data_IF_484753730984
#
_entry.id   IF_484753730984
#
_cell.length_a   1.000
_cell.length_b   1.000
_cell.length_c   1.000
_cell.angle_alpha   90.00
_cell.angle_beta   90.00
_cell.angle_gamma   90.00
#
_symmetry.space_group_name_H-M   'P 1'
#
loop_
_entity.id
_entity.type
_entity.pdbx_description
1 polymer ?
#
# COMPACT_ATOMS: atom_id res chain seq x y z
N UNK A 1 16.07 1.27 9.40
CA UNK A 1 15.55 2.80 9.59
C UNK A 1 16.07 3.00 10.89
N UNK A 2 15.79 2.14 12.47
CA UNK A 2 16.05 2.76 13.45
C UNK A 2 17.48 3.62 13.60
N UNK A 3 18.16 2.47 13.38
CA UNK A 3 20.19 3.11 12.75
C UNK A 3 20.21 4.25 12.00
N UNK A 4 18.99 5.37 11.18
CA UNK A 4 19.52 5.76 10.84
C UNK A 4 18.37 7.01 11.35
N UNK A 5 17.86 6.57 12.64
CA UNK A 5 16.82 7.73 13.34
C UNK A 5 15.75 8.00 13.23
N UNK A 6 14.81 7.10 12.26
CA UNK A 6 13.64 6.89 12.13
C UNK A 6 13.11 6.46 13.33
N UNK A 7 11.85 6.75 13.73
CA UNK A 7 11.08 5.97 14.70
C UNK A 7 10.16 5.34 13.81
N UNK A 8 10.31 3.76 13.73
CA UNK A 8 9.09 2.95 12.94
C UNK A 8 8.12 2.69 13.83
N UNK A 9 6.84 2.47 13.61
CA UNK A 9 5.32 2.06 13.35
C UNK A 9 4.94 0.91 12.71
N UNK A 10 4.87 -0.03 13.67
CA UNK A 10 4.02 -1.12 12.87
C UNK A 10 2.61 -1.76 13.00
N UNK A 11 1.86 -1.52 12.28
CA UNK A 11 0.66 -1.62 11.79
C UNK A 11 -0.62 -2.56 11.48
N UNK A 12 -1.20 -2.82 12.67
CA UNK A 12 -2.23 -4.38 11.97
C UNK A 12 -3.26 -3.55 11.55
N UNK A 13 -4.03 -4.28 10.01
CA UNK A 13 -5.00 -3.61 9.87
C UNK A 13 -6.21 -3.74 10.49
N UNK A 14 -7.44 -3.76 9.95
CA UNK A 14 -8.41 -4.21 10.29
C UNK A 14 -8.43 -5.75 10.54
N UNK A 15 -9.26 -6.53 11.32
CA UNK A 15 -9.29 -7.98 11.30
C UNK A 15 -8.20 -8.86 11.68
N UNK A 16 -7.16 -7.69 11.82
CA UNK A 16 -5.49 -8.73 12.10
C UNK A 16 -5.18 -8.49 13.23
N UNK A 17 -4.38 -10.06 13.60
CA UNK A 17 -4.07 -9.64 14.97
C UNK A 17 -4.85 -9.45 16.08
N UNK A 18 -4.86 -8.03 16.87
CA UNK A 18 -5.14 -7.62 17.92
C UNK A 18 -6.23 -6.58 17.40
N UNK A 19 -6.58 -5.96 15.81
CA UNK A 19 -7.08 -5.23 16.00
C UNK A 19 -9.05 -6.00 15.58
N UNK A 20 -10.01 -4.96 16.18
CA UNK A 20 -11.55 -5.43 15.44
C UNK A 20 -11.60 -4.85 14.24
N UNK A 21 -13.06 -5.28 13.95
CA UNK A 21 -13.12 -4.90 12.62
C UNK A 21 -12.73 -6.30 11.42
N UNK A 22 -12.98 -6.15 10.39
CA UNK A 22 -13.07 -7.10 9.31
C UNK A 22 -11.86 -6.97 8.28
N UNK A 23 -11.27 -7.62 8.04
CA UNK A 23 -9.83 -7.61 6.65
C UNK A 23 -12.18 -7.38 5.36
N UNK A 24 -11.79 -6.75 4.61
CA UNK A 24 -12.89 -6.17 3.79
C UNK A 24 -11.49 -5.98 2.10
N UNK A 25 -10.65 -6.06 2.24
CA UNK A 25 -9.24 -5.98 0.89
C UNK A 25 -9.96 -4.87 0.48
N UNK A 26 -9.06 -3.83 0.56
CA UNK A 26 -8.92 -2.47 -0.09
C UNK A 26 -10.25 -1.62 0.20
N UNK A 27 -10.70 -1.79 1.01
CA UNK A 27 -12.12 -1.22 1.27
C UNK A 27 -11.80 0.41 2.11
N UNK A 28 -12.76 1.51 1.91
CA UNK A 28 -12.41 2.53 2.30
C UNK A 28 -12.45 2.61 4.00
N UNK A 29 -12.62 1.57 4.92
CA UNK A 29 -12.40 1.36 6.36
C UNK A 29 -11.03 1.06 6.55
N UNK A 30 -10.86 0.48 5.91
CA UNK A 30 -9.44 -0.18 5.86
C UNK A 30 -8.07 1.02 5.76
N UNK A 31 -8.44 1.66 4.58
CA UNK A 31 -7.61 3.44 4.09
C UNK A 31 -7.96 4.08 5.57
N UNK A 32 -9.11 4.36 5.64
CA UNK A 32 -9.12 5.25 7.19
C UNK A 32 -8.57 4.70 8.55
N UNK A 33 -8.58 3.56 8.57
CA UNK A 33 -8.16 3.12 9.74
C UNK A 33 -6.61 3.24 9.84
N UNK A 34 -5.87 2.98 8.90
CA UNK A 34 -4.46 3.47 8.43
C UNK A 34 -3.96 5.04 8.94
N UNK A 35 -5.33 5.93 8.15
CA UNK A 35 -4.84 7.31 8.38
C UNK A 35 -5.15 7.75 9.40
N UNK A 36 -5.83 7.06 10.40
CA UNK A 36 -6.08 7.21 11.95
C UNK A 36 -4.17 7.55 12.85
N UNK A 37 -3.78 6.23 12.15
CA UNK A 37 -2.19 6.45 12.93
C UNK A 37 -1.76 7.46 12.26
N UNK A 38 -1.69 7.87 11.05
CA UNK A 38 -1.10 9.50 10.41
C UNK A 38 -1.64 10.30 11.88
N UNK A 39 -2.77 10.10 11.46
CA UNK A 39 -3.59 11.54 12.89
C UNK A 39 -3.03 11.82 14.14
N UNK A 40 -3.20 10.38 14.35
CA UNK A 40 -2.44 10.14 16.31
C UNK A 40 -1.19 10.84 16.02
N UNK A 41 0.23 10.40 15.32
CA UNK A 41 1.11 10.73 14.90
C UNK A 41 1.18 12.39 15.14
N UNK A 42 0.03 12.67 14.73
CA UNK A 42 0.36 14.25 14.53
C UNK A 42 -0.67 15.16 15.06
N UNK A 43 -0.96 14.45 16.51
CA UNK A 43 -1.78 15.00 17.33
C UNK A 43 -3.31 14.91 17.14
N UNK A 44 -4.11 14.58 16.34
CA UNK A 44 -5.44 14.47 15.49
C UNK A 44 -6.54 13.89 15.79
N UNK A 45 -5.55 12.46 16.47
CA UNK A 45 -6.74 10.97 16.79
C UNK A 45 -5.93 10.68 18.36
N UNK A 46 -6.70 10.13 18.99
CA UNK A 46 -6.22 9.70 20.54
C UNK A 46 -5.93 8.48 20.23
N UNK A 47 -5.03 7.35 21.16
CA UNK A 47 -3.91 6.40 21.14
C UNK A 47 -3.93 6.06 22.74
N UNK A 48 -4.43 4.65 22.65
CA UNK A 48 -4.27 4.30 24.09
C UNK A 48 -3.53 3.06 24.31
N UNK A 49 -2.96 2.73 25.69
CA UNK A 49 -1.97 1.84 25.56
C UNK A 49 -2.33 0.41 25.09
N UNK A 50 -3.86 0.48 25.64
CA UNK A 50 -4.50 -1.10 25.61
C UNK A 50 -6.04 -0.66 25.28
N UNK A 51 -6.81 -1.42 25.40
CA UNK A 51 -8.20 -1.73 24.85
C UNK A 51 -8.93 -1.52 26.46
N UNK A 52 -8.34 -1.35 27.26
CA UNK A 52 -9.08 -1.51 28.68
C UNK A 52 -8.93 -0.54 29.47
N UNK A 53 -7.70 -0.41 29.49
CA UNK A 53 -6.85 0.68 30.83
C UNK A 53 -7.24 2.41 30.72
N UNK A 54 -7.71 2.88 29.31
CA UNK A 54 -7.74 4.16 29.35
C UNK A 54 -6.55 5.09 29.03
N UNK A 55 -5.30 4.51 29.21
CA UNK A 55 -4.16 5.21 29.21
C UNK A 55 -3.75 6.16 28.18
N UNK A 56 -3.95 7.23 27.67
CA UNK A 56 -3.91 7.56 26.39
C UNK A 56 -2.45 8.40 26.43
N UNK A 57 -2.03 7.25 25.24
CA UNK A 57 -0.69 8.43 24.36
C UNK A 57 -0.31 9.08 23.52
N UNK A 58 0.57 10.15 23.64
CA UNK A 58 0.57 11.49 22.29
C UNK A 58 2.10 10.45 21.94
N UNK A 59 2.35 10.67 20.74
CA UNK A 59 3.50 10.50 20.03
C UNK A 59 4.69 12.27 19.98
N UNK A 60 4.42 12.74 21.05
CA UNK A 60 5.25 13.81 21.40
C UNK A 60 7.05 13.15 21.03
N UNK A 61 7.51 11.96 20.36
CA UNK A 61 8.38 12.42 19.48
C UNK A 61 8.69 11.95 17.97
N UNK A 62 7.36 12.29 17.75
CA UNK A 62 7.17 12.51 16.59
C UNK A 62 7.45 13.95 15.77
N UNK A 63 7.90 14.25 14.82
CA UNK A 63 8.13 15.21 13.86
C UNK A 63 7.09 15.76 13.34
N UNK A 64 5.94 14.90 13.13
CA UNK A 64 4.96 15.43 11.77
C UNK A 64 5.16 15.09 11.10
N UNK A 65 6.38 14.56 10.56
CA UNK A 65 6.57 13.72 8.86
C UNK A 65 6.66 12.71 9.43
N UNK A 66 5.58 12.00 8.08
CA UNK A 66 4.96 10.55 8.06
C UNK A 66 5.60 10.27 6.86
N UNK A 67 6.10 9.05 6.85
CA UNK A 67 6.53 8.17 5.52
C UNK A 67 5.41 6.71 5.47
N UNK A 68 5.03 6.36 4.62
CA UNK A 68 4.37 4.77 4.70
C UNK A 68 5.19 3.96 3.72
N UNK A 69 5.88 2.94 3.81
CA UNK A 69 6.16 1.82 3.53
C UNK A 69 6.01 0.44 3.47
N UNK A 70 5.57 -0.26 2.57
CA UNK A 70 4.85 -1.47 2.84
C UNK A 70 5.04 -2.38 1.07
N UNK A 71 4.80 -3.72 1.21
CA UNK A 71 4.93 -4.74 0.14
C UNK A 71 3.77 -5.54 -0.16
N UNK A 72 3.41 -5.03 -1.44
CA UNK A 72 2.23 -5.94 -1.98
C UNK A 72 0.72 -5.39 -1.23
N UNK A 73 -0.10 -6.19 -0.44
CA UNK A 73 -1.51 -5.29 -0.12
C UNK A 73 -1.16 -4.36 0.91
N UNK A 74 -0.39 -4.35 1.74
CA UNK A 74 0.68 -3.60 2.62
C UNK A 74 0.85 -2.01 1.74
N UNK A 75 1.61 -2.52 1.12
CA UNK A 75 1.73 -1.50 -0.28
C UNK A 75 0.61 -0.92 -0.52
N UNK A 76 -0.11 -1.21 -0.96
CA UNK A 76 -1.76 -0.73 -1.31
C UNK A 76 -2.33 -0.07 -0.42
N UNK A 77 -1.95 -0.38 0.75
CA UNK A 77 -2.60 0.58 1.61
C UNK A 77 -1.76 2.36 1.77
N UNK A 78 -0.53 2.07 1.64
CA UNK A 78 0.29 3.48 1.57
C UNK A 78 -0.54 3.96 0.22
N UNK A 79 -0.77 3.55 -1.01
CA UNK A 79 -1.52 4.42 -2.08
C UNK A 79 -2.51 4.77 -1.58
N UNK A 80 -3.52 3.67 -0.97
CA UNK A 80 -4.80 4.08 -0.11
C UNK A 80 -4.71 5.64 0.76
N UNK A 81 -4.22 5.33 1.73
CA UNK A 81 -4.20 6.54 2.39
C UNK A 81 -4.00 7.61 2.14
N UNK A 82 -2.61 7.83 1.07
CA UNK A 82 -2.00 9.01 0.02
C UNK A 82 -3.09 9.74 -0.68
N UNK A 83 -3.95 8.90 -1.01
CA UNK A 83 -5.32 9.54 -1.52
C UNK A 83 -6.43 9.83 -0.96
N UNK A 84 -6.27 9.58 0.29
CA UNK A 84 -7.04 10.38 1.44
C UNK A 84 -6.57 12.08 1.58
N UNK A 85 -5.44 12.59 1.35
CA UNK A 85 -4.58 13.88 1.10
C UNK A 85 -3.99 14.62 2.46
N UNK A 86 -4.18 13.12 3.94
CA UNK A 86 -3.86 13.05 4.92
C UNK A 86 -2.61 13.98 5.03
N UNK A 87 -2.73 15.25 6.05
CA UNK A 87 -1.91 16.32 6.36
C UNK A 87 -0.70 15.42 7.47
N UNK A 88 0.44 15.49 6.93
CA UNK A 88 1.92 14.95 8.10
C UNK A 88 2.07 13.71 7.16
N UNK A 89 1.85 12.83 6.31
CA UNK A 89 2.03 12.28 5.16
C UNK A 89 2.69 12.71 4.17
N UNK A 90 4.48 12.43 4.27
CA UNK A 90 5.10 13.62 3.24
C UNK A 90 5.60 12.79 2.10
N UNK A 91 5.58 11.57 2.24
CA UNK A 91 6.15 10.48 0.68
C UNK A 91 5.50 8.63 1.48
N UNK A 92 5.41 8.28 0.27
CA UNK A 92 4.99 6.97 0.36
C UNK A 92 5.80 6.05 -0.79
N UNK A 93 6.27 4.79 -0.11
CA UNK A 93 7.58 3.89 -1.01
C UNK A 93 6.32 2.39 -0.94
N UNK A 94 5.28 2.97 -2.07
CA UNK A 94 4.34 1.48 -2.34
C UNK A 94 5.17 0.55 -2.88
N UNK A 95 5.85 -0.82 -2.36
CA UNK A 95 6.21 -2.10 -3.29
C UNK A 95 5.68 -2.74 -3.47
N UNK A 96 5.94 -3.23 -4.98
CA UNK A 96 4.80 -4.41 -5.38
C UNK A 96 3.45 -4.42 -5.07
N UNK A 97 2.93 -2.79 -5.06
CA UNK A 97 1.39 -2.80 -4.88
C UNK A 97 0.59 -2.49 -5.95
N UNK A 98 -0.82 -2.97 -5.53
CA UNK A 98 -1.96 -2.82 -6.46
C UNK A 98 -2.59 -1.43 -6.42
N UNK A 99 -3.00 -0.58 -7.23
CA UNK A 99 -3.82 0.21 -7.45
C UNK A 99 -4.45 0.36 -8.16
N UNK A 100 -5.71 -0.73 -8.56
CA UNK A 100 -6.49 -0.95 -9.11
C UNK A 100 -6.96 -2.33 -8.65
N UNK A 101 -7.67 -2.37 -7.67
CA UNK A 101 -8.16 -3.78 -7.58
C UNK A 101 -9.20 -4.42 -8.25
N UNK A 102 -10.05 -4.29 -9.19
CA UNK A 102 -10.29 -4.48 -10.31
C UNK A 102 -9.65 -4.99 -11.00
N UNK A 103 -8.31 -4.61 -11.78
CA UNK A 103 -7.61 -4.52 -12.83
C UNK A 103 -6.62 -6.08 -12.39
N UNK A 104 -6.59 -5.81 -11.00
CA UNK A 104 -5.70 -7.12 -10.46
C UNK A 104 -6.81 -8.39 -10.45
N UNK A 105 -8.17 -8.55 -10.21
CA UNK A 105 -8.96 -9.55 -10.35
C UNK A 105 -9.81 -9.37 -11.59
N UNK A 106 -9.99 -8.81 -12.52
CA UNK A 106 -10.67 -8.59 -13.24
C UNK A 106 -10.04 -7.86 -15.05
N UNK A 107 -8.95 -8.47 -15.37
CA UNK A 107 -8.35 -8.30 -16.73
C UNK A 107 -9.69 -8.40 -17.73
N UNK A 108 -9.64 -7.20 -18.30
CA UNK A 108 -10.54 -7.28 -19.44
C UNK A 108 -11.96 -7.61 -19.58
N UNK A 109 -12.36 -7.49 -17.77
CA UNK A 109 -14.10 -7.87 -17.54
C UNK A 109 -14.16 -9.23 -17.10
N UNK A 110 -12.57 -10.52 -17.10
CA UNK A 110 -12.37 -11.78 -16.72
C UNK A 110 -11.91 -11.99 -15.95
N UNK A 111 -12.60 -12.91 -15.06
CA UNK A 111 -12.52 -13.30 -13.95
C UNK A 111 -10.97 -14.00 -14.11
N UNK A 112 -10.28 -13.10 -13.39
CA UNK A 112 -8.77 -13.67 -13.53
C UNK A 112 -7.80 -13.97 -12.34
N UNK A 113 -7.68 -14.85 -11.54
CA UNK A 113 -7.18 -15.40 -10.33
C UNK A 113 -5.51 -14.66 -10.24
N UNK A 114 -5.65 -13.91 -9.22
CA UNK A 114 -4.19 -13.64 -9.54
C UNK A 114 -2.88 -13.92 -9.67
N UNK A 115 -3.00 -15.16 -8.85
CA UNK A 115 -1.70 -16.06 -8.05
C UNK A 115 -2.20 -17.68 -8.74
N UNK A 116 -2.77 -17.20 -9.87
CA UNK A 116 -3.10 -18.50 -10.60
C UNK A 116 -4.24 -19.62 -10.12
N UNK A 117 -4.74 -19.30 -9.40
CA UNK A 117 -5.61 -20.61 -8.09
C UNK A 117 -6.86 -19.89 -8.48
N UNK A 118 -7.50 -21.29 -9.32
CA UNK A 118 -9.06 -21.01 -10.01
C UNK A 118 -9.90 -20.57 -8.45
N UNK A 119 -10.51 -19.38 -8.59
CA UNK A 119 -11.82 -19.43 -7.87
C UNK A 119 -10.64 -18.65 -6.41
N UNK A 120 -9.97 -17.98 -6.80
CA UNK A 120 -9.52 -16.78 -6.10
C UNK A 120 -10.05 -15.57 -6.53
N UNK A 121 -10.47 -14.69 -5.21
CA UNK A 121 -11.05 -13.70 -5.36
C UNK A 121 -10.61 -12.89 -4.10
N UNK A 122 -11.10 -11.26 -4.29
CA UNK A 122 -10.80 -10.42 -3.65
C UNK A 122 -11.89 -10.74 -2.26
N UNK A 123 -12.47 -11.42 -1.86
CA UNK A 123 -13.04 -12.08 -0.57
C UNK A 123 -12.19 -13.39 -0.44
N UNK A 124 -11.55 -14.59 -1.13
CA UNK A 124 -10.46 -14.79 -1.11
C UNK A 124 -9.56 -14.78 -0.32
N UNK A 125 -9.01 -12.83 -0.62
CA UNK A 125 -7.66 -12.64 0.11
C UNK A 125 -8.05 -12.22 1.53
N UNK A 126 -9.21 -11.29 1.55
CA UNK A 126 -10.03 -10.91 2.84
C UNK A 126 -9.94 -12.06 3.68
N UNK A 127 -9.99 -13.53 3.66
CA UNK A 127 -10.34 -14.67 4.51
C UNK A 127 -8.73 -14.77 5.09
N UNK A 128 -7.94 -15.08 3.72
CA UNK A 128 -6.74 -15.21 4.11
C UNK A 128 -6.12 -14.28 5.23
N UNK A 129 -5.98 -12.98 5.05
CA UNK A 129 -5.66 -11.97 5.76
C UNK A 129 -5.88 -12.04 7.18
N UNK A 130 -7.44 -12.40 7.15
CA UNK A 130 -7.82 -11.98 8.57
C UNK A 130 -7.97 -12.93 9.48
N UNK A 131 -7.36 -12.79 10.46
CA UNK A 131 -6.64 -13.64 11.94
C UNK A 131 -7.14 -13.25 12.95
N UNK A 132 -8.50 -13.13 13.13
CA UNK A 132 -9.48 -12.69 14.26
C UNK A 132 -9.88 -14.24 14.66
N UNK A 133 -9.79 -15.02 14.20
CA UNK A 133 -10.46 -16.51 13.17
C UNK A 133 -9.16 -17.99 14.09
N UNK A 134 -8.26 -16.64 14.85
CA UNK A 134 -7.00 -17.88 15.40
C UNK A 134 -7.44 -17.70 16.66
N UNK A 135 -8.38 -16.85 17.53
CA UNK A 135 -8.65 -16.72 18.66
C UNK A 135 -10.00 -17.73 19.03
N UNK A 136 -10.53 -18.46 19.23
CA UNK A 136 -11.70 -19.04 18.93
C UNK A 136 -12.90 -18.40 19.82
N UNK A 137 -12.56 -17.40 20.63
CA UNK A 137 -13.41 -16.74 22.19
C UNK A 137 -13.94 -15.54 21.16
N UNK A 138 -13.03 -14.72 20.84
CA UNK A 138 -13.07 -13.55 19.85
C UNK A 138 -13.70 -14.11 18.39
N UNK A 139 -13.72 -14.87 17.56
CA UNK A 139 -14.00 -15.26 16.56
C UNK A 139 -15.60 -15.70 16.48
N UNK A 140 -16.17 -16.70 18.07
CA UNK A 140 -17.31 -17.20 18.31
C UNK A 140 -18.38 -15.71 18.70
N UNK A 141 -17.86 -14.53 19.34
CA UNK A 141 -18.51 -13.52 19.61
C UNK A 141 -18.83 -12.76 17.87
N UNK A 142 -17.82 -13.20 16.98
CA UNK A 142 -18.18 -12.06 15.78
C UNK A 142 -18.15 -12.90 14.39
N UNK A 143 -18.36 -14.53 14.46
CA UNK A 143 -18.67 -15.86 13.43
C UNK A 143 -20.06 -14.97 12.55
N UNK A 144 -21.09 -14.69 12.83
CA UNK A 144 -22.52 -14.47 12.04
C UNK A 144 -21.67 -12.90 11.41
N UNK A 145 -21.88 -12.06 12.25
CA UNK A 145 -21.46 -10.47 11.59
C UNK A 145 -20.13 -10.74 10.77
N UNK A 146 -19.13 -11.36 10.95
CA UNK A 146 -18.21 -11.77 9.96
C UNK A 146 -18.46 -12.52 8.62
N UNK A 147 -19.51 -13.67 8.74
CA UNK A 147 -20.30 -14.27 7.87
C UNK A 147 -20.76 -13.28 6.84
N UNK A 148 -22.03 -12.35 7.41
CA UNK A 148 -22.55 -11.24 6.57
C UNK A 148 -21.36 -10.14 5.65
N UNK A 149 -20.55 -10.25 6.53
CA UNK A 149 -19.83 -8.92 5.77
C UNK A 149 -19.21 -10.15 4.53
N UNK A 150 -19.04 -11.20 4.76
CA UNK A 150 -17.93 -11.92 3.24
C UNK A 150 -19.11 -12.49 2.39
N UNK A 151 -20.52 -12.67 2.90
CA UNK A 151 -21.66 -12.42 1.97
C UNK A 151 -21.70 -11.16 1.24
N UNK A 152 -22.30 -10.25 2.05
CA UNK A 152 -21.85 -8.67 1.25
C UNK A 152 -20.92 -8.41 0.13
N UNK A 153 -19.55 -8.73 0.59
CA UNK A 153 -18.34 -8.54 -0.01
C UNK A 153 -18.76 -9.84 -1.56
N UNK A 154 -18.95 -10.83 -1.44
CA UNK A 154 -19.39 -11.55 -2.33
C UNK A 154 -20.02 -11.55 -3.40
N UNK A 155 -21.54 -10.74 -3.25
CA UNK A 155 -22.39 -10.26 -4.07
C UNK A 155 -22.34 -8.70 -4.95
N UNK A 156 -21.01 -8.10 -3.55
CA UNK A 156 -20.90 -6.87 -4.56
C UNK A 156 -20.12 -6.65 -5.30
N UNK A 157 -18.96 -7.82 -5.71
CA UNK A 157 -18.00 -7.92 -6.31
C UNK A 157 -17.93 -8.56 -7.70
N UNK A 158 -19.29 -8.92 -7.98
CA UNK A 158 -20.40 -9.13 -8.86
C UNK A 158 -19.32 -10.11 -10.07
N UNK A 159 -19.25 -11.16 -9.20
CA UNK A 159 -18.69 -13.04 -10.24
C UNK A 159 -18.90 -13.07 -11.22
N UNK A 160 -20.04 -12.82 -11.41
CA UNK A 160 -20.95 -13.42 -12.12
C UNK A 160 -20.95 -12.80 -13.56
N UNK A 161 -20.98 -11.32 -13.58
CA UNK A 161 -20.98 -10.59 -15.33
C UNK A 161 -19.58 -10.22 -15.40
N UNK A 162 -18.35 -10.09 -13.62
CA UNK A 162 -17.43 -9.34 -14.09
C UNK A 162 -17.41 -8.31 -14.37
N UNK A 163 -18.35 -7.22 -14.24
CA UNK A 163 -18.80 -5.44 -14.45
C UNK A 163 -17.99 -4.94 -13.63
N UNK A 164 -17.48 -3.77 -13.58
CA UNK A 164 -16.87 -2.58 -13.03
C UNK A 164 -18.45 -1.94 -12.21
N UNK A 165 -18.40 -1.72 -11.16
CA UNK A 165 -19.06 -1.57 -10.56
C UNK A 165 -18.70 -0.55 -9.29
N UNK A 166 -19.72 -0.01 -8.73
CA UNK A 166 -18.98 0.64 -7.44
C UNK A 166 -18.10 0.16 -6.42
N UNK A 167 -18.30 -1.11 -6.13
CA UNK A 167 -17.20 -1.65 -5.58
C UNK A 167 -16.16 -2.10 -5.77
N UNK A 168 -16.15 -2.07 -6.67
CA UNK A 168 -14.67 -1.64 -7.94
C UNK A 168 -14.67 -0.37 -7.80
N UNK A 169 -15.04 0.81 -7.84
CA UNK A 169 -14.48 2.32 -7.67
C UNK A 169 -14.13 2.78 -6.94
N UNK A 170 -14.65 1.96 -5.75
CA UNK A 170 -14.22 2.37 -4.18
C UNK A 170 -12.55 1.92 -3.89
N UNK A 171 -12.51 0.90 -4.63
CA UNK A 171 -11.09 0.03 -4.77
C UNK A 171 -10.53 0.27 -5.97
N UNK A 172 -10.28 1.40 -6.67
CA UNK A 172 -9.49 2.17 -7.73
C UNK A 172 -8.85 3.61 -7.35
N UNK A 173 -7.58 3.33 -6.66
CA UNK A 173 -7.18 4.46 -6.05
C UNK A 173 -6.62 5.14 -7.50
N UNK A 174 -6.49 5.15 -8.68
CA UNK A 174 -6.20 5.75 -9.72
C UNK A 174 -7.66 6.95 -9.73
N UNK A 175 -8.54 7.00 -9.75
CA UNK A 175 -9.87 7.68 -9.56
C UNK A 175 -9.50 8.79 -8.85
N UNK A 176 -8.19 8.65 -7.64
CA UNK A 176 -8.21 9.85 -6.52
C UNK A 176 -6.95 10.18 -6.62
N UNK A 177 -6.34 10.01 -7.39
CA UNK A 177 -4.49 10.62 -7.47
C UNK A 177 -4.54 11.99 -7.33
N UNK A 178 -5.31 12.96 -7.44
CA UNK A 178 -5.49 13.81 -8.18
C UNK A 178 -5.42 14.86 -6.37
N UNK A 179 -5.72 13.79 -5.18
CA UNK A 179 -5.84 14.16 -3.96
C UNK A 179 -4.21 13.67 -3.01
N UNK A 180 -3.50 12.98 -4.00
CA UNK A 180 -2.44 12.57 -3.20
C UNK A 180 -1.54 14.00 -2.97
N UNK A 181 -1.17 14.54 -2.00
CA UNK A 181 -0.10 15.61 -1.32
C UNK A 181 0.94 14.99 -0.71
N UNK A 182 1.31 13.47 -1.17
CA UNK A 182 2.63 13.35 -1.02
C UNK A 182 3.11 12.98 -1.84
N UNK A 183 4.72 12.80 -2.05
CA UNK A 183 5.59 11.76 -2.93
C UNK A 183 5.16 10.47 -2.72
N UNK A 184 5.72 10.63 -4.08
CA UNK A 184 6.07 8.79 -4.53
C UNK A 184 6.79 8.00 -4.95
N UNK A 185 7.30 7.10 -4.12
CA UNK A 185 8.52 6.25 -4.66
C UNK A 185 8.26 5.08 -5.14
N UNK A 186 7.39 4.57 -6.59
CA UNK A 186 7.44 3.33 -6.52
C UNK A 186 8.14 2.18 -7.05
N UNK A 187 8.30 1.11 -6.31
CA UNK A 187 9.48 0.16 -6.28
C UNK A 187 8.52 -1.41 -7.09
N UNK A 188 8.97 -2.21 -7.97
CA UNK A 188 8.13 -2.93 -8.53
C UNK A 188 9.31 -4.17 -9.23
N UNK A 189 8.72 -5.13 -9.65
CA UNK A 189 9.51 -6.50 -10.37
C UNK A 189 8.68 -6.33 -11.22
N UNK A 190 9.43 -6.01 -12.67
CA UNK A 190 9.10 -6.57 -13.57
C UNK A 190 8.44 -8.12 -14.18
N UNK A 191 9.12 -8.96 -13.44
CA UNK A 191 8.85 -10.64 -13.48
C UNK A 191 7.62 -10.68 -11.94
N UNK A 192 7.13 -9.79 -11.48
CA UNK A 192 6.07 -10.03 -10.44
C UNK A 192 4.95 -10.89 -11.07
N UNK A 193 4.73 -11.80 -11.25
CA UNK A 193 3.87 -12.43 -11.26
C UNK A 193 2.18 -12.71 -10.59
N UNK A 194 2.62 -11.96 -9.63
CA UNK A 194 1.53 -11.62 -8.65
C UNK A 194 0.71 -10.34 -8.60
N UNK A 195 1.24 -9.33 -8.64
CA UNK A 195 1.05 -7.85 -8.84
C UNK A 195 2.13 -7.72 -9.77
N UNK A 196 0.91 -7.20 -10.89
CA UNK A 196 1.50 -7.22 -12.44
C UNK A 196 1.91 -5.64 -12.98
N UNK A 197 2.97 -5.45 -13.80
CA UNK A 197 3.03 -3.94 -14.11
C UNK A 197 1.98 -3.30 -14.08
N UNK A 198 0.55 -3.45 -14.88
CA UNK A 198 -0.23 -2.73 -14.81
C UNK A 198 -1.21 -2.38 -13.79
N UNK A 199 -0.14 -2.41 -12.28
CA UNK A 199 -0.58 -1.68 -11.23
C UNK A 199 0.42 -0.15 -11.19
N UNK A 200 1.95 -0.80 -11.63
CA UNK A 200 2.69 0.66 -11.08
C UNK A 200 2.83 1.64 -12.09
N UNK A 201 3.04 1.00 -13.80
CA UNK A 201 2.60 2.03 -14.76
C UNK A 201 1.58 2.94 -14.64
N UNK A 202 0.17 2.35 -14.82
CA UNK A 202 -0.68 3.57 -14.92
C UNK A 202 -0.89 4.59 -13.87
N UNK A 203 -0.26 3.92 -12.24
CA UNK A 203 -0.62 4.48 -11.32
C UNK A 203 0.94 6.03 -11.68
N UNK A 204 2.19 5.73 -11.96
CA UNK A 204 3.48 6.21 -12.19
C UNK A 204 3.02 7.73 -13.25
N UNK A 205 1.89 7.50 -14.47
CA UNK A 205 1.54 7.85 -15.23
C UNK A 205 0.53 9.32 -14.86
N UNK A 206 -0.17 8.45 -14.00
CA UNK A 206 -1.88 9.43 -13.16
C UNK A 206 -0.67 10.37 -12.34
N UNK A 207 0.48 9.95 -11.08
CA UNK A 207 1.08 10.85 -10.55
C UNK A 207 2.21 11.97 -11.18
N UNK A 208 2.17 11.81 -12.44
CA UNK A 208 3.08 12.48 -13.54
C UNK A 208 2.47 13.57 -13.91
N UNK A 209 1.22 13.41 -14.42
CA UNK A 209 0.13 13.87 -15.09
C UNK A 209 -0.39 14.95 -13.96
N UNK A 210 -0.63 14.79 -12.86
CA UNK A 210 -0.62 15.82 -11.92
C UNK A 210 0.20 16.67 -10.99
N UNK A 211 1.74 16.21 -11.70
CA UNK A 211 2.71 16.99 -11.37
C UNK A 211 3.18 16.63 -9.73
N UNK A 212 2.90 15.70 -9.51
CA UNK A 212 3.10 14.96 -7.91
C UNK A 212 4.36 14.12 -8.08
N UNK A 213 5.34 14.65 -6.92
CA UNK A 213 6.81 14.33 -7.13
C UNK A 213 7.06 12.81 -6.85
N UNK A 214 7.47 11.99 -7.88
CA UNK A 214 7.37 10.33 -8.06
C UNK A 214 8.91 9.93 -8.53
N UNK A 215 8.93 8.95 -8.31
CA UNK A 215 10.07 7.85 -8.56
C UNK A 215 9.41 6.51 -8.88
N UNK A 216 10.14 6.11 -9.82
CA UNK A 216 9.46 4.82 -10.44
C UNK A 216 10.84 3.28 -10.40
N UNK A 217 10.76 2.49 -9.58
CA UNK A 217 11.84 1.41 -10.00
C UNK A 217 11.62 0.00 -10.23
N UNK A 218 11.86 -0.15 -11.47
CA UNK A 218 11.42 -1.68 -12.19
C UNK A 218 12.35 -2.34 -12.01
N UNK A 219 12.45 -3.37 -10.94
CA UNK A 219 13.81 -4.43 -11.31
C UNK A 219 13.41 -5.57 -11.77
N UNK A 220 14.56 -6.53 -12.26
CA UNK A 220 14.09 -7.66 -12.68
C UNK A 220 13.61 -9.10 -11.68
N UNK A 221 13.55 -8.72 -10.81
CA UNK A 221 12.79 -9.91 -9.94
C UNK A 221 11.58 -10.15 -9.46
N UNK A 222 11.23 -10.79 -9.17
CA UNK A 222 9.45 -11.25 -8.72
C UNK A 222 9.09 -10.03 -7.70
N UNK A 223 8.11 -10.64 -6.95
CA UNK A 223 6.83 -10.29 -6.15
C UNK A 223 8.27 -10.00 -4.85
N UNK A 224 8.80 -9.19 -4.71
CA UNK A 224 10.32 -8.72 -3.53
C UNK A 224 10.19 -7.17 -3.05
N UNK A 225 11.10 -7.28 -2.18
CA UNK A 225 11.08 -5.98 -1.30
C UNK A 225 12.70 -5.22 -1.71
N UNK A 226 12.79 -3.83 -1.86
CA UNK A 226 13.82 -3.46 -2.48
C UNK A 226 15.13 -3.97 -2.11
N UNK A 227 14.75 -3.87 -0.33
CA UNK A 227 16.16 -5.29 0.39
C UNK A 227 16.74 -5.55 0.37
N UNK A 228 15.78 -6.96 -0.80
CA UNK A 228 15.88 -8.01 -1.33
C UNK A 228 16.65 -8.23 -2.25
N UNK A 229 16.93 -6.77 -3.03
CA UNK A 229 17.57 -6.62 -4.58
C UNK A 229 19.13 -7.40 -4.15
N UNK A 230 20.18 -7.23 -4.84
CA UNK A 230 21.07 -7.77 -5.16
C UNK A 230 21.78 -6.69 -5.10
N UNK A 231 21.55 -5.49 -5.66
CA UNK A 231 22.31 -4.50 -5.51
C UNK A 231 21.92 -3.64 -4.55
N UNK A 232 23.46 -3.62 -3.48
CA UNK A 232 22.69 -2.44 -2.37
C UNK A 232 22.68 -0.94 -2.71
N UNK A 233 22.61 -0.39 -3.41
CA UNK A 233 22.92 1.03 -3.93
C UNK A 233 21.45 1.49 -4.53
N UNK A 234 20.56 0.64 -4.77
CA UNK A 234 18.97 0.36 -4.64
C UNK A 234 18.45 0.86 -3.60
N UNK A 235 18.93 0.44 -2.49
CA UNK A 235 18.63 0.97 -1.17
C UNK A 235 18.83 1.79 -0.51
N UNK A 236 20.05 2.70 -1.15
CA UNK A 236 20.61 3.96 -0.66
C UNK A 236 19.71 4.78 -1.21
N UNK A 237 18.67 5.10 -2.64
CA UNK A 237 18.01 5.40 -3.06
C UNK A 237 17.13 6.11 -1.88
N UNK A 238 16.43 4.55 -1.54
CA UNK A 238 15.12 4.48 -1.12
C UNK A 238 15.39 5.33 -0.01
N UNK A 239 16.93 5.67 0.93
CA UNK A 239 17.02 6.36 2.44
C UNK A 239 16.91 7.85 1.48
N UNK A 240 18.49 8.19 0.62
CA UNK A 240 18.00 9.36 0.23
C UNK A 240 16.26 9.91 0.04
N UNK A 241 15.98 9.28 -0.48
CA UNK A 241 14.20 10.19 -0.87
C UNK A 241 13.68 9.49 0.62
N UNK A 242 13.79 9.09 1.90
CA UNK A 242 13.40 9.50 3.09
C UNK A 242 14.15 10.17 3.73
N UNK A 243 15.82 10.60 3.55
CA UNK A 243 16.09 12.04 4.21
C UNK A 243 15.32 13.20 3.38
N UNK A 244 15.14 13.21 2.07
CA UNK A 244 14.84 14.15 1.54
C UNK A 244 13.42 14.55 2.25
N UNK A 245 12.59 13.71 1.56
CA UNK A 245 11.23 13.87 1.99
C UNK A 245 10.63 14.24 3.63
N UNK A 246 11.41 13.78 4.79
CA UNK A 246 11.33 13.38 6.01
C UNK A 246 11.82 14.62 6.87
N UNK A 247 12.89 14.56 6.15
CA UNK A 247 14.35 15.63 6.93
C UNK A 247 14.75 16.77 6.45
N UNK A 248 14.14 16.70 5.25
CA UNK A 248 14.60 17.73 4.36
C UNK A 248 15.89 18.25 3.90
N UNK A 249 17.09 16.86 3.67
CA UNK A 249 17.90 16.80 3.37
C UNK A 249 18.22 17.37 1.91
N UNK A 250 19.05 18.07 1.62
CA UNK A 250 18.96 18.48 0.11
C UNK A 250 20.13 17.66 -0.39
N UNK A 251 19.76 16.21 -1.02
CA UNK A 251 20.80 15.61 -1.06
C UNK A 251 20.64 15.38 -3.08
N UNK A 252 19.64 16.51 -3.71
CA UNK A 252 19.80 15.77 -5.11
C UNK A 252 18.81 14.98 -5.73
N UNK A 253 17.94 13.72 -4.91
CA UNK A 253 17.32 13.20 -5.56
C UNK A 253 16.19 13.55 -5.90
N UNK A 254 15.31 14.25 -5.89
CA UNK A 254 14.18 15.31 -7.30
C UNK A 254 14.85 15.49 -8.32
N UNK A 255 16.18 15.64 -8.45
CA UNK A 255 16.79 15.70 -9.64
C UNK A 255 17.72 14.68 -10.44
N UNK A 256 17.64 13.76 -9.84
CA UNK A 256 17.99 12.64 -10.35
C UNK A 256 16.34 11.62 -11.73
N UNK A 257 17.18 11.21 -12.62
CA UNK A 257 15.74 10.64 -13.59
C UNK A 257 14.95 10.04 -12.31
N UNK A 258 13.58 10.06 -13.05
CA UNK A 258 12.08 9.71 -12.31
C UNK A 258 11.97 8.18 -12.38
N UNK A 259 13.10 7.67 -13.73
CA UNK A 259 12.22 6.15 -13.65
C UNK A 259 13.60 5.23 -13.75
N UNK A 260 13.83 3.91 -13.12
CA UNK A 260 15.15 3.65 -13.09
C UNK A 260 14.23 1.92 -13.91
N UNK A 261 14.94 1.44 -14.54
CA UNK A 261 14.80 -0.07 -15.27
C UNK A 261 15.85 -0.77 -15.71
N UNK A 262 16.28 -1.77 -14.29
CA UNK A 262 16.99 -2.90 -14.26
C UNK A 262 17.07 -3.69 -15.83
N UNK A 263 18.21 -4.14 -15.98
CA UNK A 263 18.35 -4.51 -17.68
C UNK A 263 17.96 -6.07 -17.40
N UNK A 264 17.24 -6.68 -18.49
CA UNK A 264 17.07 -7.69 -18.67
C UNK A 264 18.13 -8.82 -19.00
N UNK A 265 19.77 -8.23 -19.25
CA UNK A 265 20.37 -9.07 -19.92
C UNK A 265 21.54 -8.93 -18.75
N UNK A 266 21.82 -7.52 -18.16
CA UNK A 266 22.65 -7.70 -17.42
C UNK A 266 22.09 -7.01 -16.03
N UNK A 267 21.76 -7.64 -14.83
CA UNK A 267 20.49 -6.75 -14.08
C UNK A 267 22.04 -6.22 -12.68
N UNK A 268 23.25 -5.54 -13.73
CA UNK A 268 24.07 -4.64 -12.78
C UNK A 268 24.29 -3.62 -13.63
N UNK A 269 22.70 -3.65 -14.43
CA UNK A 269 22.96 -2.14 -15.50
C UNK A 269 21.23 -1.76 -14.90
N UNK A 270 21.35 -0.44 -15.05
CA UNK A 270 19.96 0.62 -15.05
C UNK A 270 20.14 1.53 -15.80
N UNK A 271 19.20 1.27 -16.88
CA UNK A 271 18.75 2.24 -17.36
C UNK A 271 17.50 3.48 -16.92
N UNK A 272 18.01 4.80 -17.12
CA UNK A 272 17.30 5.86 -16.53
C UNK A 272 16.06 6.59 -17.44
N UNK A 273 15.41 7.16 -17.17
CA UNK A 273 14.83 8.29 -18.07
C UNK A 273 13.89 9.06 -17.01
N UNK A 274 13.67 10.31 -17.43
CA UNK A 274 12.84 11.20 -16.38
C UNK A 274 11.66 11.39 -16.97
N UNK A 275 10.81 9.99 -17.69
CA UNK A 275 9.54 10.03 -17.65
C UNK A 275 9.54 8.50 -17.98
N UNK A 276 8.52 8.46 -17.73
CA UNK A 276 7.81 6.47 -18.68
C UNK A 276 7.61 6.48 -19.65
#
# INVERSE_FOLDING_TARGET
FNERGYATVLCGGLGTRDSEGFTLTGSREEVLAFKAVIDWLNGRCRAFTNKTDNIEILASWCTGNVAMTAKSYLGTMCIGVATTGVEGLKTIIPEAAISNWYAYYRTGGLNVPAIGWQGDDLNILAKYCFSRAKDPEDYESIKEAYAKAQDEMIQAQDRATGNYNRFWDERNYLNLVDKIKASVFIVHGINDWNVKTNQCIPFFEALEKQGIPAKMMLHQGEHVYIHTLKDSNMLDIMYRWLEHYLKGVDNGIEKEPAVLVESGSDQSVWMASDTW
#
